data_IF_045346382641
#
_entry.id   IF_045346382641
#
_cell.length_a   1.000
_cell.length_b   1.000
_cell.length_c   1.000
_cell.angle_alpha   90.00
_cell.angle_beta   90.00
_cell.angle_gamma   90.00
#
_symmetry.space_group_name_H-M   'P 1'
#
loop_
_entity.id
_entity.type
_entity.pdbx_description
1 polymer ?
#
# COMPACT_ATOMS: atom_id res chain seq x y z
N UNK A 1 -8.52 20.34 21.68
CA UNK A 1 -7.32 19.57 21.03
C UNK A 1 -7.26 19.27 19.91
N UNK A 2 -6.24 18.59 19.38
CA UNK A 2 -6.69 18.46 17.86
C UNK A 2 -5.67 17.13 17.44
N UNK A 3 -6.83 16.25 16.75
CA UNK A 3 -6.36 15.17 16.20
C UNK A 3 -4.72 14.93 15.39
N UNK A 4 -3.60 14.53 16.06
CA UNK A 4 -2.41 14.20 15.66
C UNK A 4 -2.57 13.63 14.03
N UNK A 5 -3.46 12.81 13.66
CA UNK A 5 -3.01 12.02 12.54
C UNK A 5 -4.11 12.55 11.44
N UNK A 6 -5.46 13.61 11.60
CA UNK A 6 -6.06 14.01 10.72
C UNK A 6 -6.22 15.24 10.89
N UNK A 7 -5.54 16.24 12.03
CA UNK A 7 -6.00 17.33 12.04
C UNK A 7 -7.46 17.71 12.44
N UNK A 8 -8.64 16.56 12.83
CA UNK A 8 -9.43 17.39 13.13
C UNK A 8 -9.81 17.95 14.72
N UNK A 9 -10.50 18.65 14.91
CA UNK A 9 -11.48 19.14 16.52
C UNK A 9 -11.15 17.61 17.45
N UNK A 10 -10.75 17.71 18.69
CA UNK A 10 -11.26 16.98 19.28
C UNK A 10 -11.99 17.33 20.76
N UNK A 11 -12.74 17.23 21.19
CA UNK A 11 -13.21 16.92 22.38
C UNK A 11 -12.85 16.48 23.84
N UNK A 12 -12.79 17.17 24.81
CA UNK A 12 -11.90 16.60 26.24
C UNK A 12 -12.79 15.64 26.77
N UNK A 13 -11.71 14.81 26.66
CA UNK A 13 -12.44 13.27 27.12
C UNK A 13 -12.49 12.18 26.18
N UNK A 14 -12.41 12.45 24.85
CA UNK A 14 -12.40 11.47 23.93
C UNK A 14 -10.98 10.29 23.79
N UNK A 15 -11.33 9.51 24.11
CA UNK A 15 -10.10 8.17 23.75
C UNK A 15 -9.78 8.14 22.46
N UNK A 16 -11.10 8.24 21.09
CA UNK A 16 -10.61 7.92 19.84
C UNK A 16 -11.15 9.46 19.57
N UNK A 17 -10.58 9.82 18.23
CA UNK A 17 -10.85 10.78 17.29
C UNK A 17 -12.33 9.61 16.52
N UNK A 18 -13.22 10.87 16.25
CA UNK A 18 -14.72 10.64 15.50
C UNK A 18 -14.51 10.40 14.34
N UNK A 19 -13.50 11.33 13.67
CA UNK A 19 -13.48 11.02 12.24
C UNK A 19 -12.44 10.06 11.64
N UNK A 20 -11.07 9.83 12.40
CA UNK A 20 -10.12 8.87 11.79
C UNK A 20 -10.19 7.45 13.10
N UNK A 21 -10.50 7.47 13.78
CA UNK A 21 -10.71 6.00 14.62
C UNK A 21 -9.07 6.26 15.46
N UNK A 22 -8.44 7.59 15.50
CA UNK A 22 -6.76 7.41 16.06
C UNK A 22 -7.37 7.17 17.54
N UNK A 23 -6.70 6.88 18.49
CA UNK A 23 -6.77 6.90 19.34
C UNK A 23 -5.90 7.82 20.13
N UNK A 24 -6.38 8.69 21.00
CA UNK A 24 -6.23 10.14 21.42
C UNK A 24 -5.01 9.85 22.84
N UNK A 25 -3.92 10.02 22.93
CA UNK A 25 -3.07 9.89 24.22
C UNK A 25 -2.98 10.58 24.63
N UNK A 26 -4.24 10.95 25.92
CA UNK A 26 -4.10 12.55 26.96
C UNK A 26 -3.09 12.14 28.00
N UNK A 27 -1.95 13.14 27.81
CA UNK A 27 -0.75 12.94 28.51
C UNK A 27 -1.28 13.78 29.66
N UNK A 28 -1.97 13.20 30.58
CA UNK A 28 -1.98 14.06 31.82
C UNK A 28 -1.17 12.76 32.91
N UNK A 29 -0.24 13.81 33.17
CA UNK A 29 1.00 13.70 34.32
C UNK A 29 0.09 13.99 35.58
N UNK A 30 -0.52 12.52 36.81
CA UNK A 30 -1.19 12.69 37.22
C UNK A 30 0.27 12.13 38.60
N UNK A 31 1.21 13.33 39.16
CA UNK A 31 1.88 13.12 40.29
C UNK A 31 1.03 12.66 41.42
N UNK A 32 0.93 11.44 41.85
CA UNK A 32 0.23 10.92 43.25
C UNK A 32 1.78 9.77 43.62
N UNK A 33 2.22 10.82 44.62
CA UNK A 33 2.90 9.78 45.91
C UNK A 33 2.33 8.87 46.75
N UNK A 34 2.87 7.61 46.27
CA UNK A 34 2.47 6.46 47.03
C UNK A 34 3.54 5.70 47.17
N UNK A 35 3.74 5.30 48.08
CA UNK A 35 5.02 4.61 48.18
C UNK A 35 4.69 3.04 47.86
N UNK A 36 4.87 2.47 47.01
CA UNK A 36 5.20 0.71 47.23
C UNK A 36 6.38 0.01 46.60
N UNK A 37 7.37 -0.65 47.43
CA UNK A 37 8.07 -1.35 46.73
C UNK A 37 7.84 -2.80 46.09
N UNK A 38 8.02 -2.48 44.77
CA UNK A 38 7.99 -3.79 43.97
C UNK A 38 8.97 -4.02 43.16
N UNK A 39 9.73 -5.09 43.35
CA UNK A 39 11.01 -5.83 42.34
C UNK A 39 11.05 -4.97 40.74
N UNK A 40 11.96 -4.74 40.70
CA UNK A 40 12.43 -4.46 39.16
C UNK A 40 13.05 -5.31 38.36
N UNK A 41 11.74 -6.49 37.64
CA UNK A 41 11.87 -7.16 36.59
C UNK A 41 11.52 -6.01 35.58
N UNK A 42 12.70 -5.56 34.67
CA UNK A 42 12.63 -5.05 33.52
C UNK A 42 12.61 -5.87 32.33
N UNK A 43 11.05 -6.68 32.71
CA UNK A 43 11.13 -6.59 31.32
C UNK A 43 10.31 -6.46 30.53
N UNK A 44 10.70 -5.27 29.77
CA UNK A 44 10.10 -4.61 28.28
C UNK A 44 9.52 -5.72 27.69
N UNK A 45 8.13 -6.15 27.66
CA UNK A 45 6.89 -6.51 27.17
C UNK A 45 6.95 -5.88 26.01
N UNK A 46 7.41 -5.92 24.76
CA UNK A 46 7.05 -5.64 23.88
C UNK A 46 5.61 -5.44 23.27
N UNK A 47 4.61 -4.63 22.96
CA UNK A 47 3.80 -4.90 22.72
C UNK A 47 3.63 -6.58 21.61
N UNK A 48 2.67 -7.28 21.90
CA UNK A 48 2.79 -8.37 20.90
C UNK A 48 2.41 -8.00 19.59
N UNK A 49 3.36 -8.19 18.74
CA UNK A 49 2.78 -7.48 17.27
C UNK A 49 2.21 -8.39 16.77
N UNK A 50 0.84 -7.58 16.74
CA UNK A 50 -0.29 -8.24 16.07
C UNK A 50 0.25 -9.28 14.45
N UNK A 51 -0.10 -11.16 14.10
CA UNK A 51 0.68 -11.30 13.41
C UNK A 51 0.61 -10.52 12.15
N UNK A 52 1.20 -10.58 11.54
CA UNK A 52 1.36 -9.47 10.22
C UNK A 52 0.66 -10.43 9.26
N UNK A 53 -0.71 -9.55 8.58
CA UNK A 53 -1.51 -10.17 8.42
C UNK A 53 -0.26 -10.32 6.57
N UNK A 54 -0.82 -11.78 5.96
CA UNK A 54 0.20 -11.78 4.21
C UNK A 54 -1.16 -11.63 3.14
N UNK A 55 -0.45 -10.80 2.56
CA UNK A 55 -1.43 -10.52 1.22
C UNK A 55 -1.70 -11.95 0.60
N UNK A 56 -2.90 -12.01 0.28
CA UNK A 56 -3.38 -13.05 -0.66
C UNK A 56 -3.11 -13.02 -2.04
N UNK A 57 -3.03 -11.62 -2.47
CA UNK A 57 -2.72 -11.01 -3.72
C UNK A 57 -2.19 -10.41 -4.38
N UNK A 58 -1.26 -9.85 -5.16
CA UNK A 58 -0.37 -8.57 -5.67
C UNK A 58 -0.95 -8.62 -6.89
N UNK A 59 -1.14 -7.28 -7.55
CA UNK A 59 -1.59 -7.31 -8.51
C UNK A 59 -0.82 -5.67 -9.38
N UNK A 60 -0.31 -5.91 -10.51
CA UNK A 60 -0.24 -4.46 -11.03
C UNK A 60 -1.25 -4.00 -11.91
N UNK A 61 -1.40 -2.51 -11.43
CA UNK A 61 -2.24 -1.82 -12.40
C UNK A 61 -1.87 -0.19 -12.57
N UNK A 62 -2.56 0.37 -13.17
CA UNK A 62 -2.39 1.86 -13.57
C UNK A 62 -3.33 2.60 -13.30
N UNK A 63 -3.26 3.72 -12.56
CA UNK A 63 -3.88 4.86 -12.24
C UNK A 63 -4.20 6.26 -12.93
N UNK A 64 -4.86 6.64 -13.69
CA UNK A 64 -4.72 7.81 -14.57
C UNK A 64 -5.27 9.22 -13.33
N UNK A 65 -4.47 9.66 -13.35
CA UNK A 65 -4.19 11.01 -12.47
C UNK A 65 -4.66 12.18 -13.47
N UNK A 66 -4.48 12.44 -14.06
CA UNK A 66 -5.15 13.84 -14.95
C UNK A 66 -4.93 12.97 -17.01
N UNK A 67 -5.57 14.30 -17.93
CA UNK A 67 -5.26 13.30 -19.32
C UNK A 67 -4.25 12.89 -19.49
N UNK A 68 -2.64 13.28 -19.36
CA UNK A 68 -1.78 12.82 -19.56
C UNK A 68 -0.78 12.65 -18.90
N UNK A 69 -1.08 11.96 -17.05
CA UNK A 69 -0.17 11.86 -16.07
C UNK A 69 -1.13 10.72 -15.51
N UNK A 70 -0.62 9.41 -16.02
CA UNK A 70 -0.66 7.96 -15.58
C UNK A 70 0.08 7.40 -14.95
N UNK A 71 0.51 6.55 -13.41
CA UNK A 71 1.11 6.27 -12.87
C UNK A 71 0.76 4.89 -12.42
N UNK A 72 1.95 4.02 -12.36
CA UNK A 72 1.61 2.57 -12.01
C UNK A 72 1.58 2.79 -10.58
N UNK A 73 0.67 1.44 -10.52
CA UNK A 73 0.62 1.09 -8.76
C UNK A 73 0.15 -0.30 -8.65
N UNK A 74 0.32 -1.55 -7.36
CA UNK A 74 0.19 -2.60 -7.39
C UNK A 74 -1.52 -2.40 -6.34
N UNK A 75 -2.17 -3.41 -6.69
CA UNK A 75 -3.20 -3.59 -5.71
C UNK A 75 -2.61 -4.47 -4.53
N UNK A 76 -2.53 -4.71 -3.43
CA UNK A 76 -2.31 -5.70 -2.75
C UNK A 76 -3.53 -6.05 -1.51
N UNK A 77 -3.82 -7.12 -1.98
CA UNK A 77 -5.11 -8.06 -1.37
C UNK A 77 -4.96 -8.49 -0.12
N UNK A 78 -5.19 -8.40 0.81
CA UNK A 78 -5.31 -9.09 2.02
C UNK A 78 -7.02 -9.21 2.20
N UNK A 79 -6.70 -10.42 3.40
CA UNK A 79 -8.30 -10.89 3.64
C UNK A 79 -9.68 -10.12 4.11
N UNK A 80 -9.29 -9.07 4.41
CA UNK A 80 -10.20 -7.84 5.20
C UNK A 80 -9.80 -6.28 4.55
N UNK A 81 -9.25 -6.08 3.69
CA UNK A 81 -8.44 -4.98 3.35
C UNK A 81 -8.01 -5.16 1.91
N UNK A 82 -7.72 -3.88 0.98
CA UNK A 82 -6.70 -3.69 0.02
C UNK A 82 -6.06 -2.53 0.34
N UNK A 83 -5.25 -2.61 -0.03
CA UNK A 83 -3.86 -1.60 -0.09
C UNK A 83 -3.90 -1.12 -2.16
N UNK A 84 -3.67 -0.31 -2.00
CA UNK A 84 -3.22 0.32 -3.19
C UNK A 84 -1.05 1.33 -3.14
N UNK A 85 -0.67 0.83 -3.15
CA UNK A 85 0.95 1.18 -3.57
C UNK A 85 1.01 1.74 -4.82
N UNK A 86 1.31 3.52 -4.57
CA UNK A 86 1.33 4.09 -6.24
C UNK A 86 3.07 4.35 -6.58
N UNK A 87 3.60 4.24 -7.34
CA UNK A 87 4.86 4.21 -8.00
C UNK A 87 4.68 5.81 -8.67
N UNK A 88 4.99 6.37 -7.88
CA UNK A 88 5.17 7.92 -8.46
C UNK A 88 6.40 8.44 -8.46
N UNK A 89 7.18 8.48 -10.15
CA UNK A 89 7.82 9.42 -10.76
C UNK A 89 8.94 9.51 -9.71
N UNK A 90 8.90 10.24 -8.87
CA UNK A 90 10.09 10.57 -7.81
C UNK A 90 10.47 9.32 -6.90
N UNK A 91 9.37 8.46 -6.33
CA UNK A 91 9.47 7.36 -6.23
C UNK A 91 10.16 6.26 -7.28
N UNK A 92 9.96 6.08 -8.04
CA UNK A 92 10.39 5.05 -9.15
C UNK A 92 12.09 5.60 -9.86
N UNK A 93 12.16 7.24 -9.33
CA UNK A 93 13.71 7.73 -9.87
C UNK A 93 14.56 7.32 -8.24
N UNK A 94 14.00 7.49 -7.44
CA UNK A 94 14.78 6.85 -6.03
C UNK A 94 15.09 5.64 -6.18
N UNK A 95 14.15 4.84 -5.90
CA UNK A 95 14.19 3.14 -6.24
C UNK A 95 15.31 2.75 -7.56
N UNK A 96 15.19 3.52 -8.54
CA UNK A 96 16.08 2.81 -9.78
C UNK A 96 17.43 3.45 -9.12
N UNK A 97 17.55 4.76 -8.91
CA UNK A 97 18.86 5.07 -8.17
C UNK A 97 19.80 3.91 -7.16
N UNK A 98 19.08 3.68 -6.25
CA UNK A 98 19.59 2.50 -5.42
C UNK A 98 20.05 1.38 -5.86
N UNK A 99 19.13 0.76 -7.11
CA UNK A 99 19.49 -0.20 -7.70
C UNK A 99 20.60 0.11 -8.91
N UNK A 100 20.58 0.79 -9.54
CA UNK A 100 21.82 1.22 -10.28
C UNK A 100 23.47 1.14 -9.54
N UNK A 101 23.07 2.01 -8.25
CA UNK A 101 24.36 2.09 -7.39
C UNK A 101 24.60 0.48 -6.97
N UNK A 102 23.52 -0.79 -6.84
CA UNK A 102 23.73 -1.47 -6.78
C UNK A 102 24.53 -2.56 -7.76
N UNK A 103 24.15 -2.06 -9.00
CA UNK A 103 24.70 -2.97 -9.99
C UNK A 103 25.85 -2.49 -10.35
N UNK A 104 26.20 -1.04 -10.24
CA UNK A 104 27.58 -0.66 -10.12
C UNK A 104 28.50 -1.01 -9.43
N UNK A 105 28.19 -1.69 -8.33
CA UNK A 105 28.95 -1.98 -7.18
C UNK A 105 29.44 -3.32 -7.09
N UNK A 106 28.29 -4.17 -8.05
CA UNK A 106 28.52 -5.17 -8.01
C UNK A 106 29.36 -5.60 -9.47
N UNK A 107 30.16 -4.54 -10.30
CA UNK A 107 31.18 -4.44 -11.31
C UNK A 107 30.67 -5.14 -12.63
N UNK A 108 29.19 -5.31 -13.12
CA UNK A 108 28.74 -6.12 -14.26
C UNK A 108 28.78 -5.19 -15.41
N UNK A 109 29.14 -5.97 -16.66
CA UNK A 109 29.15 -5.23 -17.68
C UNK A 109 27.73 -4.74 -18.24
N UNK A 110 27.40 -3.51 -18.74
CA UNK A 110 26.47 -2.85 -19.30
C UNK A 110 24.97 -3.49 -19.44
N UNK A 111 25.31 -4.37 -20.25
CA UNK A 111 24.35 -5.21 -20.80
C UNK A 111 23.59 -6.39 -20.11
N UNK A 112 24.79 -6.97 -18.90
CA UNK A 112 24.16 -7.58 -17.67
C UNK A 112 22.99 -6.37 -16.99
N UNK A 113 24.00 -5.16 -16.26
CA UNK A 113 22.92 -3.96 -15.74
C UNK A 113 22.07 -4.19 -15.94
N UNK A 114 21.66 -3.04 -17.42
CA UNK A 114 20.40 -3.23 -17.76
C UNK A 114 19.75 -4.25 -17.47
N UNK A 115 19.70 -5.73 -17.74
CA UNK A 115 19.41 -7.02 -17.74
C UNK A 115 18.31 -7.21 -16.33
N UNK A 116 19.41 -6.54 -14.96
CA UNK A 116 19.13 -6.72 -13.73
C UNK A 116 18.38 -5.34 -13.33
N UNK A 117 18.38 -4.25 -14.19
CA UNK A 117 17.30 -3.42 -13.89
C UNK A 117 15.66 -3.81 -14.24
N UNK A 118 15.88 -4.48 -15.42
CA UNK A 118 14.53 -4.99 -15.99
C UNK A 118 14.26 -5.81 -14.98
N UNK A 119 14.81 -6.78 -14.31
CA UNK A 119 14.70 -7.47 -13.98
C UNK A 119 13.81 -7.34 -12.52
N UNK A 120 14.58 -6.13 -12.02
CA UNK A 120 13.93 -5.60 -10.45
C UNK A 120 13.06 -5.05 -10.68
N UNK A 121 12.35 -4.24 -11.83
CA UNK A 121 11.12 -3.69 -12.06
C UNK A 121 10.01 -5.30 -11.90
N UNK A 122 10.32 -6.01 -13.02
CA UNK A 122 9.32 -7.08 -13.37
C UNK A 122 9.02 -7.72 -11.77
N UNK A 123 10.13 -7.73 -11.29
CA UNK A 123 9.76 -8.26 -9.43
C UNK A 123 9.73 -7.45 -8.48
N UNK A 124 9.37 -5.99 -8.88
CA UNK A 124 9.04 -5.17 -7.78
C UNK A 124 8.05 -5.78 -7.09
N UNK A 125 6.71 -6.21 -7.32
CA UNK A 125 5.85 -6.04 -6.57
C UNK A 125 6.00 -7.52 -5.17
N UNK A 126 6.92 -8.20 -5.95
CA UNK A 126 7.31 -9.25 -4.58
C UNK A 126 7.63 -8.93 -3.49
N UNK A 127 8.25 -7.55 -3.36
CA UNK A 127 8.27 -6.85 -1.79
C UNK A 127 7.27 -6.71 -1.19
N UNK A 128 6.08 -7.02 -1.34
CA UNK A 128 5.07 -6.70 -1.04
C UNK A 128 4.36 -7.84 -0.48
N UNK A 129 4.69 -8.61 -1.05
CA UNK A 129 4.12 -10.05 0.40
C UNK A 129 4.62 -9.91 1.68
N UNK A 130 5.80 -9.54 1.86
CA UNK A 130 7.07 -9.47 2.73
C UNK A 130 6.72 -8.27 3.93
N UNK A 131 6.28 -7.08 2.72
CA UNK A 131 6.24 -5.95 3.63
C UNK A 131 5.55 -5.58 4.64
N UNK A 132 5.41 -4.98 5.98
CA UNK A 132 4.77 -4.73 6.75
C UNK A 132 3.60 -3.22 6.17
N UNK A 133 2.30 -3.69 6.35
CA UNK A 133 1.15 -3.27 6.00
C UNK A 133 1.54 -1.17 5.90
N UNK A 134 2.16 -0.93 7.06
CA UNK A 134 2.16 0.80 7.57
C UNK A 134 3.46 1.01 6.94
N UNK A 135 4.75 0.41 6.24
CA UNK A 135 5.49 0.77 6.01
C UNK A 135 5.46 1.10 3.91
N UNK A 136 3.99 0.20 3.64
CA UNK A 136 3.71 -0.19 2.24
C UNK A 136 2.57 1.53 2.56
N UNK A 137 1.97 1.88 3.41
CA UNK A 137 0.95 3.02 3.42
C UNK A 137 2.17 4.30 3.58
N UNK A 138 3.38 4.17 4.13
CA UNK A 138 4.04 5.10 4.10
C UNK A 138 5.48 5.02 2.91
N UNK A 139 5.47 4.87 1.91
CA UNK A 139 6.18 4.42 0.61
C UNK A 139 5.64 6.31 -0.27
N UNK A 140 4.96 6.26 0.00
CA UNK A 140 4.40 7.38 -0.99
C UNK A 140 3.10 8.30 -0.52
N UNK A 141 2.91 9.29 -0.31
CA UNK A 141 1.76 9.88 0.13
C UNK A 141 0.27 9.77 -0.23
N UNK A 142 0.49 8.80 -1.61
CA UNK A 142 -0.67 8.53 -2.54
C UNK A 142 -0.85 7.15 -2.38
N UNK A 143 -0.37 6.75 -1.15
CA UNK A 143 -0.93 5.06 -0.78
C UNK A 143 -1.98 4.96 -0.31
N UNK A 144 -2.83 4.50 -0.71
CA UNK A 144 -4.50 4.50 0.45
C UNK A 144 -4.55 2.86 0.64
N UNK A 145 -5.79 2.92 1.90
CA UNK A 145 -5.97 1.64 2.18
C UNK A 145 -7.19 1.91 1.92
N UNK A 146 -7.92 0.22 1.78
CA UNK A 146 -9.46 0.27 1.83
C UNK A 146 -10.30 -1.09 1.90
N UNK A 147 -10.69 -1.00 3.22
CA UNK A 147 -11.32 -1.77 4.24
C UNK A 147 -12.31 -2.38 3.32
N UNK A 148 -12.71 -3.95 3.42
CA UNK A 148 -14.10 -4.29 2.68
C UNK A 148 -15.14 -4.18 2.95
N UNK A 149 -15.73 -3.74 4.25
CA UNK A 149 -16.71 -3.30 4.36
C UNK A 149 -16.95 -1.45 4.28
N UNK A 150 -16.04 -0.90 4.20
CA UNK A 150 -16.34 0.42 2.89
C UNK A 150 -16.46 0.02 1.98
N UNK A 151 -16.57 -1.25 1.28
CA UNK A 151 -16.51 -1.33 -0.45
C UNK A 151 -18.14 -1.80 -0.55
N UNK A 152 -19.15 -0.72 -1.52
CA UNK A 152 -19.84 -1.13 -1.77
C UNK A 152 -20.63 -1.43 -3.63
N UNK A 153 -19.64 -1.59 -3.98
CA UNK A 153 -19.22 -2.18 -5.17
C UNK A 153 -17.68 -2.38 -5.58
N UNK A 154 -17.93 -3.47 -6.45
CA UNK A 154 -16.56 -3.54 -7.30
C UNK A 154 -17.55 -4.00 -8.92
N UNK A 155 -16.54 -3.63 -9.90
CA UNK A 155 -16.55 -3.79 -11.41
C UNK A 155 -15.12 -3.97 -12.30
N UNK A 156 -15.35 -5.36 -12.18
CA UNK A 156 -14.18 -6.53 -13.43
C UNK A 156 -14.35 -6.27 -14.40
N UNK A 157 -13.46 -5.85 -15.09
CA UNK A 157 -13.61 -6.03 -16.68
C UNK A 157 -12.24 -6.77 -17.31
N UNK A 158 -12.05 -7.67 -17.87
CA UNK A 158 -10.77 -8.64 -17.89
C UNK A 158 -10.34 -7.89 -18.96
N UNK A 159 -8.50 -7.68 -19.58
CA UNK A 159 -7.55 -7.61 -20.39
C UNK A 159 -8.32 -8.68 -21.77
N UNK A 160 -8.72 -8.30 -22.75
CA UNK A 160 -8.64 -8.71 -24.09
C UNK A 160 -7.74 -8.34 -24.76
N UNK A 161 -6.79 -9.35 -25.28
CA UNK A 161 -5.75 -9.04 -26.28
C UNK A 161 -6.59 -9.22 -27.91
N UNK A 162 -6.20 -7.62 -28.24
CA UNK A 162 -7.15 -7.67 -29.80
C UNK A 162 -6.39 -8.43 -30.57
N UNK A 163 -7.00 -8.58 -31.91
CA UNK A 163 -6.73 -9.23 -32.92
C UNK A 163 -5.91 -8.50 -34.04
N UNK A 164 -5.28 -8.65 -35.59
CA UNK A 164 -4.97 -7.72 -36.23
C UNK A 164 -5.76 -6.57 -36.97
N UNK A 165 -7.08 -6.93 -36.52
CA UNK A 165 -8.17 -6.20 -36.86
C UNK A 165 -9.06 -5.60 -35.81
N UNK A 166 -8.86 -5.74 -34.78
CA UNK A 166 -9.61 -5.15 -33.66
C UNK A 166 -8.49 -4.87 -32.28
N UNK A 167 -8.72 -3.65 -32.26
CA UNK A 167 -7.76 -2.98 -31.07
C UNK A 167 -7.78 -3.83 -29.49
N UNK A 168 -7.07 -4.14 -28.92
CA UNK A 168 -6.73 -4.31 -27.40
C UNK A 168 -7.84 -3.91 -26.51
N UNK A 169 -8.60 -4.39 -25.80
CA UNK A 169 -9.73 -3.88 -24.95
C UNK A 169 -9.08 -3.85 -23.53
N UNK A 170 -9.02 -2.48 -23.39
CA UNK A 170 -8.22 -2.39 -21.85
C UNK A 170 -9.32 -3.00 -20.82
N UNK A 171 -8.75 -3.83 -19.94
CA UNK A 171 -8.79 -4.53 -18.54
C UNK A 171 -8.80 -3.23 -17.71
N UNK A 172 -9.91 -3.29 -17.03
CA UNK A 172 -10.32 -2.21 -15.65
C UNK A 172 -10.42 -3.01 -14.28
N UNK A 173 -10.48 -2.43 -13.69
CA UNK A 173 -11.36 -2.64 -12.16
C UNK A 173 -11.49 -1.41 -11.41
N UNK A 174 -13.43 -1.18 -11.27
CA UNK A 174 -13.62 0.18 -10.50
C UNK A 174 -13.98 -0.53 -9.24
N UNK A 175 -13.64 0.59 -7.90
CA UNK A 175 -14.27 -0.05 -6.64
C UNK A 175 -14.50 1.14 -6.08
N UNK A 176 -15.98 1.25 -6.04
CA UNK A 176 -16.72 2.07 -4.90
C UNK A 176 -16.91 2.29 -3.70
N UNK A 177 -16.14 3.04 -2.93
CA UNK A 177 -16.58 3.19 -1.37
C UNK A 177 -17.95 4.08 -0.93
N UNK A 178 -18.29 3.30 0.11
CA UNK A 178 -19.33 3.66 0.75
C UNK A 178 -19.62 5.76 0.65
N UNK A 179 -18.44 6.12 0.97
CA UNK A 179 -17.72 7.65 0.88
C UNK A 179 -18.58 8.45 -0.24
N UNK A 180 -18.41 7.55 -1.26
CA UNK A 180 -18.99 8.47 -2.69
C UNK A 180 -17.51 8.42 -3.87
N UNK A 181 -16.34 7.88 -2.87
CA UNK A 181 -15.34 7.59 -3.99
C UNK A 181 -15.16 6.52 -4.67
N UNK A 182 -14.22 6.39 -6.05
CA UNK A 182 -14.58 5.56 -7.26
C UNK A 182 -12.95 5.26 -7.37
N UNK A 183 -12.49 3.87 -7.16
CA UNK A 183 -10.96 3.75 -7.36
C UNK A 183 -11.17 3.17 -8.72
N UNK A 184 -10.56 4.08 -10.29
CA UNK A 184 -10.43 3.93 -11.15
C UNK A 184 -9.05 3.14 -11.39
N UNK A 185 -8.77 1.73 -11.95
CA UNK A 185 -7.45 1.09 -12.16
C UNK A 185 -7.92 0.37 -13.46
N UNK A 186 -6.37 0.44 -14.34
CA UNK A 186 -6.49 -0.41 -15.75
C UNK A 186 -5.24 -1.56 -15.32
N UNK A 187 -5.16 -2.44 -16.11
CA UNK A 187 -4.94 -3.67 -15.58
C UNK A 187 -4.53 -4.30 -16.97
N UNK A 188 -3.96 -5.45 -17.10
CA UNK A 188 -3.59 -6.59 -18.36
C UNK A 188 -3.70 -7.80 -17.94
N UNK A 189 -4.85 -8.16 -16.92
CA UNK A 189 -4.93 -9.24 -16.74
C UNK A 189 -5.86 -9.92 -17.43
N UNK A 190 -5.74 -10.89 -17.98
CA UNK A 190 -6.85 -11.48 -18.97
C UNK A 190 -7.49 -12.76 -18.76
N UNK A 191 -8.37 -13.48 -18.87
CA UNK A 191 -9.08 -14.46 -18.82
C UNK A 191 -8.26 -15.61 -18.39
N UNK A 192 -7.46 -15.73 -20.24
CA UNK A 192 -6.53 -17.19 -20.28
C UNK A 192 -5.88 -17.39 -18.82
N UNK A 193 -5.37 -16.62 -18.25
CA UNK A 193 -4.70 -16.92 -16.99
C UNK A 193 -5.00 -18.20 -16.12
N UNK A 194 -6.45 -17.88 -15.84
CA UNK A 194 -6.98 -18.66 -14.85
C UNK A 194 -7.20 -19.97 -14.72
N UNK A 195 -7.11 -20.96 -16.59
CA UNK A 195 -7.38 -22.51 -16.86
C UNK A 195 -6.21 -22.77 -16.99
N UNK A 196 -5.37 -23.07 -16.11
CA UNK A 196 -4.17 -24.24 -16.56
C UNK A 196 -3.76 -25.24 -15.02
N UNK A 197 -4.76 -25.17 -13.89
CA UNK A 197 -4.90 -26.16 -12.68
C UNK A 197 -4.12 -28.01 -13.52
#
# INVERSE_FOLDING_TARGET
MFCTNCGSKLETGQQFCTQCGTRVSSNDNIINAGNNNYNNDNTYHQPAQSPQATPVWVMGASKTLSFLNIISCYVIFYNDRLLVAHITPEFQKAESAKKSAEIKASNIGFFKGSAEMMRFWADYYKKYYTMRQQAILTETNLNIEITYNMVSEVKFHAFEQGSDDDPDSGGYIHISVSNGQVLKLKHKISHSSSVKS
#
